data_IF_426016322727
#
_entry.id   IF_426016322727
#
_cell.length_a   1.000
_cell.length_b   1.000
_cell.length_c   1.000
_cell.angle_alpha   90.00
_cell.angle_beta   90.00
_cell.angle_gamma   90.00
#
_symmetry.space_group_name_H-M   'P 1'
#
loop_
_entity.id
_entity.type
_entity.pdbx_description
1 polymer ?
#
# COMPACT_ATOMS: atom_id res chain seq x y z
N UNK A 1 -11.06 -28.46 -25.75
CA UNK A 1 -11.15 -28.47 -24.34
C UNK A 1 -12.86 -29.00 -24.54
N UNK A 2 -13.47 -30.10 -23.33
CA UNK A 2 -14.60 -30.36 -23.47
C UNK A 2 -15.21 -29.61 -22.34
N UNK A 3 -16.39 -29.39 -22.41
CA UNK A 3 -16.94 -28.27 -21.20
C UNK A 3 -17.40 -28.55 -20.30
N UNK A 4 -16.73 -29.77 -19.25
CA UNK A 4 -16.70 -30.57 -18.31
C UNK A 4 -15.38 -29.94 -17.69
N UNK A 5 -14.45 -30.24 -18.10
CA UNK A 5 -13.02 -29.81 -18.44
C UNK A 5 -12.89 -27.82 -17.97
N UNK A 6 -13.76 -27.35 -18.70
CA UNK A 6 -13.89 -25.62 -18.31
C UNK A 6 -14.59 -25.52 -16.99
N UNK A 7 -15.53 -26.27 -16.79
CA UNK A 7 -16.61 -25.88 -15.33
C UNK A 7 -15.29 -26.30 -14.51
N UNK A 8 -14.59 -27.82 -14.26
CA UNK A 8 -13.91 -28.37 -13.39
C UNK A 8 -12.44 -27.24 -13.22
N UNK A 9 -12.59 -26.53 -14.31
CA UNK A 9 -11.14 -25.28 -14.23
C UNK A 9 -11.87 -24.22 -13.85
N UNK A 10 -13.14 -23.34 -13.77
CA UNK A 10 -13.70 -22.34 -13.04
C UNK A 10 -13.97 -22.37 -11.70
N UNK A 11 -14.61 -24.11 -11.68
CA UNK A 11 -14.46 -24.42 -9.78
C UNK A 11 -13.13 -23.80 -9.16
N UNK A 12 -12.01 -24.95 -9.56
CA UNK A 12 -10.64 -24.44 -8.76
C UNK A 12 -10.52 -22.65 -8.71
N UNK A 13 -10.61 -22.16 -9.70
CA UNK A 13 -10.38 -20.79 -9.61
C UNK A 13 -11.38 -20.00 -9.02
N UNK A 14 -12.38 -20.20 -8.90
CA UNK A 14 -12.95 -19.81 -7.91
C UNK A 14 -13.23 -19.95 -6.46
N UNK A 15 -12.84 -21.19 -5.80
CA UNK A 15 -12.07 -21.58 -4.72
C UNK A 15 -11.20 -20.81 -4.34
N UNK A 16 -10.12 -20.33 -5.42
CA UNK A 16 -9.19 -19.52 -5.23
C UNK A 16 -9.41 -18.49 -5.10
N UNK A 17 -10.34 -17.47 -5.44
CA UNK A 17 -11.13 -16.15 -5.45
C UNK A 17 -12.04 -16.01 -4.02
N UNK A 18 -12.73 -17.49 -3.94
CA UNK A 18 -13.36 -17.03 -2.27
C UNK A 18 -12.33 -16.74 -1.27
N UNK A 19 -11.22 -17.17 -1.24
CA UNK A 19 -10.36 -16.97 -0.28
C UNK A 19 -9.85 -15.36 -0.22
N UNK A 20 -10.17 -14.89 -0.97
CA UNK A 20 -9.79 -13.21 -1.34
C UNK A 20 -11.10 -12.35 -1.24
N UNK A 21 -11.85 -12.79 -1.00
CA UNK A 21 -13.12 -11.69 -1.22
C UNK A 21 -13.19 -10.64 -0.92
N UNK A 22 -12.63 -10.15 0.27
CA UNK A 22 -12.61 -8.92 1.09
C UNK A 22 -11.64 -8.71 1.12
N UNK A 23 -10.61 -8.57 -0.18
CA UNK A 23 -9.47 -7.95 -0.67
C UNK A 23 -9.33 -7.76 -2.08
N UNK A 24 -8.86 -6.91 -2.44
CA UNK A 24 -8.23 -6.35 -3.56
C UNK A 24 -7.73 -7.26 -4.90
N UNK A 25 -7.62 -7.38 -5.80
CA UNK A 25 -7.23 -8.44 -6.96
C UNK A 25 -5.64 -7.58 -6.68
N UNK A 26 -5.08 -6.47 -6.63
CA UNK A 26 -3.74 -6.06 -6.56
C UNK A 26 -2.93 -6.87 -5.30
N UNK A 27 -3.80 -7.05 -4.07
CA UNK A 27 -3.38 -7.65 -2.74
C UNK A 27 -3.70 -8.73 -2.91
N UNK A 28 -4.67 -9.67 -3.56
CA UNK A 28 -4.39 -10.95 -4.19
C UNK A 28 -3.63 -11.54 -4.88
N UNK A 29 -3.24 -10.32 -5.87
CA UNK A 29 -1.89 -10.88 -6.96
C UNK A 29 -0.69 -10.39 -5.97
N UNK A 30 -0.30 -10.15 -5.47
CA UNK A 30 0.76 -9.33 -4.24
C UNK A 30 1.33 -10.97 -3.17
N UNK A 31 -0.40 -11.19 -2.44
CA UNK A 31 -0.21 -11.90 -1.87
C UNK A 31 0.14 -13.76 -2.28
N UNK A 32 -0.74 -13.83 -3.69
CA UNK A 32 -0.19 -14.85 -4.33
C UNK A 32 1.36 -14.98 -5.06
N UNK A 33 2.00 -13.71 -5.58
CA UNK A 33 3.66 -13.78 -5.31
C UNK A 33 4.14 -13.94 -5.03
N UNK A 34 4.38 -13.67 -3.55
CA UNK A 34 4.95 -14.05 -2.26
C UNK A 34 4.42 -15.56 -2.04
N UNK A 35 3.89 -16.08 -1.78
CA UNK A 35 3.58 -17.83 -1.68
C UNK A 35 4.36 -18.22 -3.21
N UNK A 36 3.67 -17.95 -3.91
CA UNK A 36 4.69 -18.67 -5.30
C UNK A 36 6.07 -19.05 -5.26
N UNK A 37 6.80 -17.49 -5.27
CA UNK A 37 7.75 -16.77 -5.07
C UNK A 37 8.92 -18.24 -3.52
N UNK A 38 8.17 -18.40 -2.88
CA UNK A 38 8.29 -18.90 -1.19
C UNK A 38 8.10 -20.64 -1.67
N UNK A 39 6.97 -20.89 -2.43
CA UNK A 39 7.37 -22.38 -2.90
C UNK A 39 7.92 -22.83 -3.80
N UNK A 40 8.85 -22.23 -4.65
CA UNK A 40 9.70 -22.47 -5.32
C UNK A 40 11.01 -23.04 -4.89
N UNK A 41 10.99 -21.88 -4.13
CA UNK A 41 12.74 -22.09 -3.45
C UNK A 41 12.47 -23.71 -2.17
N UNK A 42 12.54 -24.49 -3.03
CA UNK A 42 13.29 -25.82 -2.11
C UNK A 42 14.65 -25.93 -1.48
N UNK A 43 14.57 -24.75 -0.51
CA UNK A 43 16.03 -24.74 0.31
C UNK A 43 14.72 -25.17 1.61
N UNK A 44 15.06 -25.95 2.89
CA UNK A 44 14.98 -25.24 4.32
C UNK A 44 14.84 -24.07 4.81
N UNK A 45 14.16 -22.97 4.16
CA UNK A 45 14.51 -21.78 4.63
C UNK A 45 13.96 -21.29 5.97
N UNK A 46 14.38 -21.63 7.21
CA UNK A 46 14.62 -21.15 8.35
C UNK A 46 13.26 -20.09 8.24
N UNK A 47 12.23 -20.40 8.74
CA UNK A 47 10.96 -19.53 9.16
C UNK A 47 12.00 -17.63 9.15
N UNK A 48 11.78 -16.56 8.42
CA UNK A 48 12.11 -15.78 8.76
C UNK A 48 11.21 -15.33 10.11
N UNK A 49 11.53 -15.39 11.53
CA UNK A 49 10.58 -15.06 12.51
C UNK A 49 9.64 -13.54 12.44
N UNK A 50 8.79 -13.84 12.42
CA UNK A 50 7.64 -12.76 11.96
C UNK A 50 7.98 -11.66 12.56
N UNK A 51 9.44 -11.14 13.82
CA UNK A 51 9.57 -9.61 14.49
C UNK A 51 10.30 -8.81 14.05
N UNK A 52 10.88 -9.13 12.47
CA UNK A 52 11.61 -7.66 11.82
C UNK A 52 11.45 -7.48 10.96
N UNK A 53 9.75 -7.07 9.84
CA UNK A 53 9.31 -6.04 9.00
C UNK A 53 9.12 -4.86 10.17
N UNK A 54 9.85 -3.83 9.71
CA UNK A 54 9.91 -2.55 11.00
C UNK A 54 8.45 -2.01 10.57
N UNK A 55 7.36 -1.97 11.41
CA UNK A 55 6.35 -1.38 11.29
C UNK A 55 6.17 -0.27 11.31
N UNK A 56 5.98 1.35 9.82
CA UNK A 56 6.13 2.27 10.21
C UNK A 56 4.98 3.00 9.77
N UNK A 57 4.05 2.25 10.54
CA UNK A 57 2.19 2.92 10.52
C UNK A 57 2.90 4.15 11.46
N UNK A 58 3.41 4.09 12.75
CA UNK A 58 3.13 5.33 13.55
C UNK A 58 3.83 6.32 12.83
N UNK A 59 5.12 6.13 12.23
CA UNK A 59 5.73 6.96 11.18
C UNK A 59 5.00 7.80 10.04
N UNK A 60 3.81 7.18 9.76
CA UNK A 60 3.09 7.30 8.47
C UNK A 60 1.91 7.62 8.89
N UNK A 61 1.62 8.09 10.16
CA UNK A 61 0.99 8.70 10.55
C UNK A 61 1.18 10.27 10.91
N UNK A 62 2.18 10.16 11.47
CA UNK A 62 3.15 11.22 11.86
C UNK A 62 3.25 12.24 10.65
N UNK A 63 3.78 11.79 9.68
CA UNK A 63 3.82 12.63 8.49
C UNK A 63 2.99 13.15 8.02
N UNK A 64 1.81 12.68 8.39
CA UNK A 64 0.70 13.20 8.23
C UNK A 64 -0.06 14.27 8.58
N UNK A 65 0.02 14.71 10.19
CA UNK A 65 0.06 15.65 10.82
C UNK A 65 1.43 17.15 10.88
N UNK A 66 2.21 16.54 9.74
CA UNK A 66 3.36 17.72 10.29
C UNK A 66 3.24 18.17 8.76
N UNK A 67 3.92 19.64 8.69
CA UNK A 67 3.92 20.34 7.48
C UNK A 67 5.06 20.05 6.58
N UNK A 68 5.31 20.46 5.64
CA UNK A 68 6.27 20.15 4.49
C UNK A 68 7.92 19.87 5.26
N UNK A 69 8.01 21.13 5.48
CA UNK A 69 9.39 21.10 6.08
C UNK A 69 9.78 20.73 7.45
N UNK A 70 9.05 20.35 8.25
CA UNK A 70 9.64 19.29 9.43
C UNK A 70 9.05 17.98 8.98
N UNK A 71 7.86 17.66 7.77
CA UNK A 71 8.22 16.14 7.49
C UNK A 71 9.75 15.65 6.50
N UNK A 72 10.09 16.71 5.82
CA UNK A 72 11.47 16.42 5.39
C UNK A 72 12.82 16.24 6.69
N UNK A 73 12.39 17.05 7.59
CA UNK A 73 13.50 17.60 8.43
C UNK A 73 13.32 16.00 9.35
N UNK A 74 11.95 15.12 9.68
CA UNK A 74 11.69 14.20 10.47
C UNK A 74 12.45 12.62 9.57
N UNK A 75 11.66 12.98 8.01
CA UNK A 75 12.58 12.16 6.89
C UNK A 75 13.92 11.79 7.42
N UNK A 76 14.47 12.80 7.26
CA UNK A 76 15.80 13.44 6.88
C UNK A 76 16.91 12.15 8.50
N UNK A 77 15.99 12.04 9.11
CA UNK A 77 16.88 11.27 10.40
C UNK A 77 16.56 9.74 10.57
N UNK A 78 15.92 8.99 9.37
CA UNK A 78 15.91 7.72 8.91
C UNK A 78 16.66 7.11 7.93
N UNK A 79 17.53 5.77 7.85
CA UNK A 79 18.17 5.30 6.74
C UNK A 79 17.81 5.09 5.39
N UNK A 80 18.42 5.44 4.36
CA UNK A 80 17.60 5.30 2.95
C UNK A 80 16.85 4.02 2.52
N UNK A 81 17.43 2.89 3.45
CA UNK A 81 16.60 1.85 2.92
C UNK A 81 14.83 2.14 3.98
N UNK A 82 15.05 2.44 5.65
CA UNK A 82 13.80 2.69 6.47
C UNK A 82 12.92 3.95 4.97
N UNK A 83 13.56 4.79 4.57
CA UNK A 83 12.10 5.60 3.84
C UNK A 83 12.15 4.95 2.62
N UNK A 84 12.82 3.58 1.99
CA UNK A 84 11.74 2.95 1.37
C UNK A 84 11.04 2.13 1.58
N UNK A 85 11.04 1.57 2.53
CA UNK A 85 10.10 0.79 3.49
C UNK A 85 9.00 1.71 3.88
N UNK A 86 9.23 2.88 3.73
CA UNK A 86 7.96 3.74 4.49
C UNK A 86 7.06 3.56 3.10
N UNK A 87 8.05 4.34 1.78
CA UNK A 87 7.20 4.60 0.71
C UNK A 87 6.92 3.17 0.16
N UNK A 88 7.12 1.93 0.15
CA UNK A 88 6.19 1.02 0.32
C UNK A 88 5.15 0.69 0.93
N UNK A 89 5.10 1.15 2.11
CA UNK A 89 3.77 1.23 3.18
C UNK A 89 3.12 2.15 2.89
N UNK A 90 3.94 2.94 2.30
CA UNK A 90 2.72 3.89 1.61
C UNK A 90 2.09 4.00 0.39
N UNK A 91 2.51 2.72 -0.73
CA UNK A 91 1.87 2.38 -1.95
C UNK A 91 2.64 3.22 -2.77
N UNK A 92 3.99 3.79 -2.80
CA UNK A 92 4.40 4.99 -3.16
C UNK A 92 5.65 4.45 -3.99
N UNK A 93 5.60 4.16 -5.62
CA UNK A 93 6.48 3.54 -6.34
C UNK A 93 8.09 4.41 -6.15
N UNK A 94 8.82 3.78 -5.59
CA UNK A 94 10.50 4.53 -5.21
C UNK A 94 11.15 3.96 -5.78
N UNK A 95 12.31 4.20 -6.63
CA UNK A 95 13.22 3.88 -7.44
C UNK A 95 14.25 3.85 -6.51
N UNK A 96 15.01 2.67 -5.68
CA UNK A 96 15.73 2.39 -5.07
C UNK A 96 17.04 2.94 -5.51
N UNK A 97 17.26 3.57 -6.58
CA UNK A 97 18.73 4.24 -7.39
C UNK A 97 18.98 5.42 -6.96
N UNK A 98 17.28 6.03 -6.84
CA UNK A 98 17.67 7.25 -6.64
C UNK A 98 18.30 7.92 -5.07
N UNK A 99 18.51 9.24 -4.60
CA UNK A 99 19.25 9.43 -3.78
C UNK A 99 18.05 9.91 -2.55
N UNK A 100 18.38 9.61 -1.45
CA UNK A 100 17.69 9.83 -0.37
C UNK A 100 17.05 11.00 -0.58
N UNK A 101 17.23 12.18 -0.57
CA UNK A 101 16.93 13.60 -1.00
C UNK A 101 15.57 13.68 -2.03
N UNK A 102 15.60 12.96 -3.13
CA UNK A 102 14.46 12.93 -3.82
C UNK A 102 13.39 11.65 -3.36
N UNK A 103 13.85 10.49 -2.62
CA UNK A 103 12.87 10.07 -2.53
C UNK A 103 11.78 10.29 -1.01
N UNK A 104 12.64 11.18 -0.37
CA UNK A 104 11.58 11.83 0.56
C UNK A 104 11.04 13.06 0.56
N UNK A 105 11.34 13.64 -1.33
CA UNK A 105 10.29 14.87 -1.62
C UNK A 105 9.08 14.00 -2.49
N UNK A 106 9.68 12.42 -2.91
CA UNK A 106 8.26 11.77 -3.29
C UNK A 106 7.09 11.45 -2.37
N UNK A 107 7.97 11.04 -1.15
CA UNK A 107 6.85 10.44 -0.37
C UNK A 107 6.00 11.82 0.58
N UNK A 108 6.50 12.86 0.67
CA UNK A 108 5.91 14.26 1.04
C UNK A 108 5.02 14.50 -0.09
N UNK A 109 5.60 14.50 -1.63
CA UNK A 109 4.57 15.20 -2.29
C UNK A 109 3.35 14.08 -2.62
N UNK A 110 3.53 13.01 -2.49
CA UNK A 110 2.44 12.00 -2.48
C UNK A 110 1.28 12.00 -1.32
N UNK A 111 1.80 12.81 -0.12
CA UNK A 111 1.40 12.83 0.96
C UNK A 111 0.61 14.54 0.90
N UNK A 112 0.81 15.35 -0.03
CA UNK A 112 0.58 16.86 0.13
C UNK A 112 -0.57 16.13 -1.30
N UNK A 113 -0.26 15.24 -2.17
CA UNK A 113 -2.20 15.34 -3.63
C UNK A 113 -3.11 14.18 -2.55
N UNK A 114 -2.25 13.67 -1.62
CA UNK A 114 -3.34 13.01 -0.41
C UNK A 114 -4.16 14.19 -0.01
N UNK A 115 -3.91 15.19 0.80
CA UNK A 115 -4.29 15.89 1.51
C UNK A 115 -5.32 16.98 1.01
N UNK A 116 -4.50 17.62 -0.29
CA UNK A 116 -5.83 18.32 -1.15
C UNK A 116 -6.86 17.69 -1.70
N UNK A 117 -6.28 16.62 -1.97
CA UNK A 117 -7.96 15.45 -2.42
C UNK A 117 -8.75 15.29 -1.02
N UNK A 118 -8.49 14.63 0.04
CA UNK A 118 -9.23 15.14 1.04
C UNK A 118 -9.72 16.17 1.42
N UNK A 119 -9.24 17.45 1.53
CA UNK A 119 -9.74 18.42 1.69
C UNK A 119 -10.62 19.11 0.54
N UNK A 120 -10.51 18.68 -0.89
CA UNK A 120 -11.34 19.40 -1.63
C UNK A 120 -13.06 18.36 -1.60
N UNK A 121 -12.56 17.08 -1.02
CA UNK A 121 -14.31 16.03 -1.02
C UNK A 121 -15.06 16.39 0.15
N UNK A 122 -14.87 17.40 0.80
CA UNK A 122 -15.38 17.67 2.00
C UNK A 122 -15.97 19.05 1.87
N UNK A 123 -15.76 19.51 0.71
CA UNK A 123 -16.30 21.41 0.40
C UNK A 123 -17.77 20.64 -0.81
N UNK A 124 -18.27 19.57 -0.74
CA UNK A 124 -19.16 19.54 -1.93
C UNK A 124 -20.50 18.87 -1.40
N UNK A 125 -20.45 18.56 0.42
CA UNK A 125 -21.50 18.11 1.05
C UNK A 125 -22.36 18.99 1.51
N UNK A 126 -21.51 20.21 1.73
CA UNK A 126 -22.46 21.41 2.44
C UNK A 126 -23.60 22.07 1.66
N UNK A 127 -24.11 21.76 0.20
CA UNK A 127 -24.22 23.10 -0.42
C UNK A 127 -25.29 22.17 -0.74
N UNK A 128 -26.08 21.18 -0.78
CA UNK A 128 -27.38 20.31 -0.90
C UNK A 128 -28.59 20.22 0.30
N UNK A 129 -28.05 20.57 1.57
CA UNK A 129 -29.16 20.45 2.63
C UNK A 129 -29.68 21.57 2.77
N UNK A 130 -29.77 22.95 2.15
CA UNK A 130 -30.26 24.27 2.56
C UNK A 130 -31.47 24.41 1.73
N UNK A 131 -32.17 23.60 0.48
CA UNK A 131 -33.26 23.80 -0.43
C UNK A 131 -34.27 22.67 -0.16
N UNK A 132 -34.40 21.81 0.91
CA UNK A 132 -35.36 20.89 1.11
C UNK A 132 -35.68 20.65 2.62
N UNK A 133 -36.10 21.90 3.55
CA UNK A 133 -37.06 21.79 4.64
C UNK A 133 -37.75 23.40 4.51
N UNK A 134 -39.16 22.95 4.12
CA UNK A 134 -40.18 23.95 4.33
C UNK A 134 -40.13 25.59 3.85
#
# INVERSE_FOLDING_TARGET
MKVQTAIDTLEKVLAILKQYESVTVDEMLTDLSVRLSSARTNKPAQQPKVDDIPDYTAVIQKIKTMNKEEAISFLSRFKKDDIIAIGRQMNIKLKGKDQKKILIETIINHYGFIHLHTQRGKKETAHETLLKTK
#
